data_IF_902845090105
#
_entry.id   IF_902845090105
#
_cell.length_a   1.000
_cell.length_b   1.000
_cell.length_c   1.000
_cell.angle_alpha   90.00
_cell.angle_beta   90.00
_cell.angle_gamma   90.00
#
_symmetry.space_group_name_H-M   'P 1'
#
loop_
_entity.id
_entity.type
_entity.pdbx_description
1 polymer ?
#
# COMPACT_ATOMS: atom_id res chain seq x y z
N UNK A 1 9.77 -9.02 21.66
CA UNK A 1 9.57 -9.76 20.67
C UNK A 1 8.38 -11.21 20.93
N UNK A 2 7.22 -11.25 20.96
CA UNK A 2 5.95 -12.37 20.99
C UNK A 2 6.65 -13.62 20.16
N UNK A 3 6.16 -14.92 21.24
CA UNK A 3 6.35 -16.27 20.65
C UNK A 3 5.00 -16.40 20.40
N UNK A 4 5.37 -16.87 19.41
CA UNK A 4 3.54 -17.42 18.66
C UNK A 4 3.99 -19.24 18.75
N UNK A 5 5.05 -19.55 18.37
CA UNK A 5 4.98 -21.37 18.72
C UNK A 5 5.96 -21.83 19.90
N UNK A 6 5.36 -21.98 20.95
CA UNK A 6 5.77 -22.26 22.39
C UNK A 6 7.30 -23.63 22.65
N UNK A 7 6.24 -24.44 21.88
CA UNK A 7 6.83 -25.97 22.51
C UNK A 7 6.37 -27.19 21.29
N UNK A 8 6.84 -27.99 21.14
CA UNK A 8 6.51 -29.36 20.16
C UNK A 8 4.99 -29.36 20.30
N UNK A 9 4.66 -29.77 20.89
CA UNK A 9 2.70 -29.76 21.06
C UNK A 9 1.92 -29.08 19.80
N UNK A 10 1.97 -27.63 20.10
CA UNK A 10 1.85 -26.83 18.80
C UNK A 10 2.67 -27.70 17.10
N UNK A 11 2.99 -28.13 17.16
CA UNK A 11 3.51 -28.75 15.97
C UNK A 11 3.04 -29.94 15.37
N UNK A 12 3.11 -31.08 16.46
CA UNK A 12 3.39 -32.67 15.93
C UNK A 12 1.95 -32.93 15.99
N UNK A 13 1.04 -32.08 16.34
CA UNK A 13 -0.35 -32.52 16.16
C UNK A 13 -1.02 -32.53 14.51
N UNK A 14 -0.17 -31.93 13.55
CA UNK A 14 -0.04 -31.02 12.39
C UNK A 14 0.43 -32.02 11.42
N UNK A 15 1.86 -32.67 12.27
CA UNK A 15 2.87 -33.34 11.02
C UNK A 15 3.03 -34.70 11.34
N UNK A 16 3.03 -35.64 10.40
CA UNK A 16 3.36 -36.60 10.90
C UNK A 16 5.13 -37.03 11.10
N UNK A 17 5.43 -36.13 10.35
CA UNK A 17 7.61 -36.56 11.08
C UNK A 17 7.50 -34.87 11.40
N UNK A 18 8.01 -35.23 12.47
CA UNK A 18 8.97 -33.83 13.00
C UNK A 18 9.94 -34.23 13.91
N UNK A 19 10.91 -33.68 14.04
CA UNK A 19 12.42 -33.96 14.76
C UNK A 19 12.71 -32.68 15.14
N UNK A 20 13.50 -32.40 16.41
CA UNK A 20 14.28 -31.94 17.12
C UNK A 20 15.56 -32.14 17.19
N UNK A 21 16.15 -31.17 16.74
CA UNK A 21 17.68 -30.92 17.09
C UNK A 21 17.94 -29.72 17.47
N UNK A 22 19.18 -29.12 18.28
CA UNK A 22 19.58 -28.23 18.85
C UNK A 22 18.85 -26.45 18.58
N UNK A 23 17.51 -26.81 19.34
CA UNK A 23 16.32 -25.27 19.12
C UNK A 23 15.94 -25.31 18.27
N UNK A 24 15.69 -26.17 17.00
CA UNK A 24 15.08 -26.62 16.03
C UNK A 24 14.21 -27.63 15.77
N UNK A 25 12.84 -27.52 14.81
CA UNK A 25 12.19 -28.22 14.59
C UNK A 25 12.40 -28.41 13.00
N UNK A 26 12.20 -29.53 13.14
CA UNK A 26 12.55 -30.21 11.32
C UNK A 26 11.18 -30.84 11.08
N UNK A 27 10.70 -30.44 9.96
CA UNK A 27 8.95 -30.39 9.73
C UNK A 27 9.33 -31.34 8.66
N UNK A 28 9.06 -32.33 8.61
CA UNK A 28 9.14 -33.54 6.20
C UNK A 28 7.47 -33.77 6.34
N UNK A 29 7.57 -32.84 4.83
CA UNK A 29 6.01 -33.53 4.20
C UNK A 29 6.26 -33.97 2.72
N UNK A 30 6.74 -35.26 2.36
CA UNK A 30 6.72 -35.95 1.50
C UNK A 30 8.32 -35.59 0.97
N UNK A 31 8.91 -34.84 0.08
CA UNK A 31 10.10 -34.68 -0.04
C UNK A 31 11.05 -34.13 0.78
N UNK A 32 10.26 -32.38 0.81
CA UNK A 32 10.47 -31.04 1.36
C UNK A 32 10.55 -31.50 3.24
N UNK A 33 11.57 -30.65 3.53
CA UNK A 33 11.72 -30.11 5.04
C UNK A 33 12.11 -29.05 5.28
N UNK A 34 11.29 -28.25 6.22
CA UNK A 34 10.92 -26.68 6.81
C UNK A 34 11.63 -26.85 8.14
N UNK A 35 12.51 -26.19 8.30
CA UNK A 35 13.39 -25.67 10.08
C UNK A 35 12.74 -24.75 10.29
N UNK A 36 12.39 -24.65 11.32
CA UNK A 36 11.96 -23.41 12.54
C UNK A 36 12.40 -23.69 13.44
N UNK A 37 12.70 -22.45 13.35
CA UNK A 37 13.73 -22.54 15.53
C UNK A 37 12.34 -21.89 16.24
N UNK A 38 12.62 -22.93 17.39
CA UNK A 38 11.41 -22.95 18.73
C UNK A 38 12.20 -22.25 19.86
N UNK A 39 11.61 -21.33 20.44
CA UNK A 39 10.28 -20.35 20.12
C UNK A 39 10.37 -19.60 18.93
N UNK A 40 9.17 -19.92 18.32
CA UNK A 40 8.81 -19.13 16.89
C UNK A 40 9.07 -17.70 17.13
N UNK A 41 9.03 -16.96 16.82
CA UNK A 41 9.59 -15.18 17.57
C UNK A 41 8.23 -14.33 16.13
N UNK A 42 8.05 -13.94 16.19
CA UNK A 42 7.72 -12.31 15.50
C UNK A 42 8.97 -11.67 14.91
N UNK A 43 8.93 -11.93 13.88
CA UNK A 43 9.73 -10.83 12.87
C UNK A 43 9.40 -9.93 12.00
N UNK A 44 9.92 -9.12 11.21
CA UNK A 44 9.72 -8.23 10.39
C UNK A 44 9.25 -8.90 9.04
N UNK A 45 9.86 -9.90 8.57
CA UNK A 45 10.02 -11.23 7.60
C UNK A 45 8.47 -11.67 7.37
N UNK A 46 8.32 -12.19 8.99
CA UNK A 46 6.53 -12.73 8.67
C UNK A 46 5.75 -12.13 8.76
N UNK A 47 5.49 -10.59 9.28
CA UNK A 47 4.76 -9.54 9.22
C UNK A 47 4.72 -9.20 8.09
N UNK A 48 5.53 -9.02 7.15
CA UNK A 48 5.70 -8.61 6.01
C UNK A 48 4.93 -10.02 4.96
N UNK A 49 5.00 -11.27 5.21
CA UNK A 49 4.57 -12.28 4.36
C UNK A 49 3.43 -12.35 4.79
N UNK A 50 2.30 -11.56 6.11
CA UNK A 50 1.84 -11.84 6.13
C UNK A 50 0.70 -10.74 5.51
N UNK A 51 1.36 -9.67 5.30
CA UNK A 51 1.03 -8.88 4.12
C UNK A 51 0.59 -9.22 3.09
N UNK A 52 1.33 -9.89 2.60
CA UNK A 52 2.31 -10.45 0.98
C UNK A 52 0.75 -11.05 0.93
N UNK A 53 0.17 -12.18 1.64
CA UNK A 53 -0.74 -12.90 1.85
C UNK A 53 -1.84 -12.70 1.93
N UNK A 54 -2.39 -11.18 2.44
CA UNK A 54 -3.90 -10.97 2.62
C UNK A 54 -3.90 -9.70 1.16
N UNK A 55 -2.68 -9.73 0.25
CA UNK A 55 -2.57 -9.19 -0.65
C UNK A 55 -2.68 -10.10 -1.48
N UNK A 56 -1.65 -10.14 -2.31
CA UNK A 56 -1.83 -10.92 -4.06
C UNK A 56 -1.75 -12.45 -3.79
N UNK A 57 -1.30 -13.05 -2.31
CA UNK A 57 -0.81 -14.40 -1.75
C UNK A 57 -2.29 -15.47 -1.82
N UNK A 58 -2.13 -16.15 -1.95
CA UNK A 58 -2.87 -17.42 -1.91
C UNK A 58 -2.76 -18.80 -1.27
N UNK A 59 -3.07 -19.08 -0.46
CA UNK A 59 -3.12 -20.57 0.44
C UNK A 59 -4.13 -21.39 0.15
N UNK A 60 -4.40 -22.40 -0.31
CA UNK A 60 -5.30 -23.35 -0.77
C UNK A 60 -6.17 -24.15 0.73
N UNK A 61 -7.57 -24.22 0.39
CA UNK A 61 -8.50 -24.43 1.48
C UNK A 61 -8.22 -26.04 2.07
N UNK A 62 -7.24 -26.76 1.31
CA UNK A 62 -6.77 -28.02 1.65
C UNK A 62 -5.45 -27.93 1.91
N UNK A 63 -4.92 -27.00 2.08
CA UNK A 63 -3.75 -26.35 2.37
C UNK A 63 -2.36 -27.15 1.62
N UNK A 64 -2.43 -27.60 0.86
CA UNK A 64 -1.55 -28.33 -0.27
C UNK A 64 -0.66 -27.33 -0.91
N UNK A 65 -1.21 -25.73 -0.96
CA UNK A 65 -0.03 -25.16 -2.16
C UNK A 65 -0.57 -23.68 -0.76
N UNK A 66 0.65 -22.76 -1.27
CA UNK A 66 0.80 -21.65 -0.93
C UNK A 66 1.49 -21.11 -2.42
N UNK A 67 0.76 -20.05 -3.11
CA UNK A 67 1.19 -19.19 -3.86
C UNK A 67 1.28 -17.89 -3.74
N UNK A 68 2.17 -17.21 -4.78
CA UNK A 68 2.33 -15.58 -4.50
C UNK A 68 2.86 -15.51 -6.09
N UNK A 69 1.62 -14.76 -6.42
CA UNK A 69 1.60 -13.61 -8.29
C UNK A 69 1.39 -12.63 -8.19
N UNK A 70 2.84 -11.57 -8.79
CA UNK A 70 2.82 -10.60 -8.82
C UNK A 70 3.80 -10.10 -9.93
N UNK A 71 3.80 -9.21 -10.87
CA UNK A 71 4.16 -8.52 -11.83
C UNK A 71 5.30 -7.43 -11.75
N UNK A 72 5.38 -7.51 -10.40
CA UNK A 72 6.57 -6.42 -9.70
C UNK A 72 7.87 -7.92 -9.64
N UNK A 73 8.99 -7.73 -9.63
CA UNK A 73 9.59 -8.76 -9.56
C UNK A 73 10.15 -8.29 -7.86
N UNK A 74 10.34 -6.65 -7.95
CA UNK A 74 10.97 -6.81 -6.66
C UNK A 74 10.22 -7.37 -5.18
N UNK A 75 8.85 -7.77 -5.44
CA UNK A 75 7.63 -8.21 -4.67
C UNK A 75 7.73 -9.64 -4.70
N UNK A 76 8.12 -10.04 -5.56
CA UNK A 76 8.72 -12.03 -6.14
C UNK A 76 9.81 -12.27 -5.01
N UNK A 77 11.11 -11.46 -5.36
CA UNK A 77 12.26 -11.74 -4.63
C UNK A 77 12.29 -11.85 -2.93
N UNK A 78 11.39 -10.10 -2.41
CA UNK A 78 10.65 -10.36 -1.48
C UNK A 78 10.28 -11.55 -0.79
N UNK A 79 9.46 -11.83 -1.45
CA UNK A 79 8.41 -13.10 -0.61
C UNK A 79 9.24 -14.47 -0.51
N UNK A 80 10.02 -15.03 -1.71
CA UNK A 80 10.84 -15.52 -1.56
C UNK A 80 12.31 -15.88 -0.77
N UNK A 81 12.85 -14.41 -0.87
CA UNK A 81 13.49 -14.38 0.65
C UNK A 81 13.41 -14.44 2.06
N UNK A 82 12.20 -13.84 2.41
CA UNK A 82 11.51 -14.40 3.68
C UNK A 82 10.62 -15.61 3.98
N UNK A 83 10.51 -16.29 2.61
CA UNK A 83 9.93 -17.95 3.32
C UNK A 83 11.51 -18.63 3.06
N UNK A 84 12.58 -18.45 2.81
CA UNK A 84 13.98 -19.00 2.46
C UNK A 84 14.08 -18.81 4.34
N UNK A 85 14.44 -17.27 4.39
CA UNK A 85 14.88 -17.15 5.89
C UNK A 85 14.00 -17.34 6.79
N UNK A 86 12.82 -17.63 7.22
CA UNK A 86 12.27 -17.97 8.14
C UNK A 86 11.82 -19.83 8.42
N UNK A 87 12.01 -20.22 6.82
CA UNK A 87 11.68 -21.69 7.37
C UNK A 87 12.90 -22.85 6.61
N UNK A 88 13.84 -21.72 5.90
CA UNK A 88 14.58 -22.89 5.17
C UNK A 88 14.47 -23.30 4.18
N UNK A 89 13.38 -22.95 3.54
CA UNK A 89 12.92 -23.40 2.08
C UNK A 89 13.03 -23.10 0.95
N UNK A 90 13.51 -22.77 -0.15
CA UNK A 90 13.90 -22.44 -1.37
C UNK A 90 12.72 -23.23 -2.06
N UNK A 91 12.17 -22.23 -3.09
CA UNK A 91 11.34 -22.02 -4.42
C UNK A 91 11.65 -22.03 -5.30
N UNK A 92 11.15 -22.20 -6.61
CA UNK A 92 11.37 -22.08 -8.46
C UNK A 92 9.97 -20.95 -8.30
N UNK A 93 10.69 -20.33 -9.40
CA UNK A 93 10.16 -18.91 -9.54
C UNK A 93 9.82 -19.61 -11.00
N UNK A 94 8.79 -18.88 -11.14
CA UNK A 94 7.93 -19.43 -13.07
C UNK A 94 7.39 -18.20 -13.60
N UNK A 95 7.94 -17.48 -14.62
CA UNK A 95 7.67 -16.40 -15.52
C UNK A 95 6.34 -17.01 -16.36
N UNK A 96 5.31 -16.45 -16.27
CA UNK A 96 4.12 -17.07 -17.13
C UNK A 96 4.34 -15.85 -18.26
N UNK A 97 4.59 -15.89 -19.47
CA UNK A 97 4.81 -15.37 -20.79
C UNK A 97 3.51 -14.62 -21.30
N UNK A 98 2.89 -15.30 -21.39
CA UNK A 98 1.09 -14.99 -21.87
C UNK A 98 1.01 -13.83 -20.89
N UNK A 99 0.70 -13.69 -19.93
CA UNK A 99 0.00 -12.56 -18.50
C UNK A 99 1.45 -11.79 -18.37
N UNK A 100 2.12 -11.89 -18.67
CA UNK A 100 3.86 -10.85 -17.74
C UNK A 100 3.81 -11.21 -16.79
N UNK A 101 3.70 -11.92 -15.70
CA UNK A 101 3.29 -12.04 -14.40
C UNK A 101 4.33 -12.90 -13.75
N UNK A 102 4.96 -13.24 -12.63
CA UNK A 102 6.01 -14.09 -12.36
C UNK A 102 4.44 -14.51 -10.72
N UNK A 103 5.42 -16.17 -10.53
CA UNK A 103 4.85 -17.07 -9.56
C UNK A 103 5.18 -17.69 -8.91
N UNK A 104 5.34 -17.79 -7.60
CA UNK A 104 5.73 -18.62 -6.76
C UNK A 104 5.30 -19.78 -6.21
N UNK A 105 5.50 -20.68 -6.09
CA UNK A 105 4.98 -22.08 -5.65
C UNK A 105 5.76 -23.12 -4.74
N UNK A 106 4.98 -22.78 -3.46
CA UNK A 106 5.44 -23.14 -2.25
C UNK A 106 5.11 -24.71 -2.12
N UNK A 107 5.65 -25.44 -1.30
CA UNK A 107 5.98 -26.61 -0.81
C UNK A 107 4.69 -26.60 -0.04
N UNK A 108 3.90 -28.14 0.08
CA UNK A 108 2.72 -28.61 1.32
C UNK A 108 3.66 -27.70 2.58
N UNK A 109 4.15 -28.14 2.78
CA UNK A 109 5.23 -27.81 4.11
C UNK A 109 4.87 -26.11 4.93
N UNK A 110 4.97 -25.33 3.71
CA UNK A 110 4.91 -23.98 3.99
C UNK A 110 3.52 -23.57 4.37
N UNK A 111 3.01 -24.07 3.30
CA UNK A 111 1.51 -23.62 3.78
C UNK A 111 0.77 -24.26 4.60
N UNK A 112 1.04 -25.18 5.46
CA UNK A 112 0.61 -25.50 6.12
C UNK A 112 0.92 -24.68 7.79
N UNK A 113 2.03 -24.39 7.83
CA UNK A 113 3.14 -23.40 8.95
C UNK A 113 2.33 -22.16 8.51
N UNK A 114 2.04 -21.58 7.42
CA UNK A 114 1.91 -20.25 8.11
C UNK A 114 0.34 -20.22 8.04
N UNK A 115 -0.64 -21.62 8.07
CA UNK A 115 -1.94 -21.36 8.50
C UNK A 115 -2.06 -21.93 9.73
N UNK A 116 -0.89 -22.46 10.55
CA UNK A 116 -0.14 -22.83 11.95
C UNK A 116 -0.26 -21.55 12.39
N UNK A 117 0.52 -20.53 11.98
CA UNK A 117 0.48 -19.05 12.47
C UNK A 117 -0.10 -18.68 12.22
N UNK A 118 -1.37 -18.88 11.91
CA UNK A 118 -2.68 -18.16 11.45
C UNK A 118 -3.02 -17.28 10.51
N UNK A 119 -2.48 -17.28 9.32
CA UNK A 119 -2.55 -16.92 7.91
C UNK A 119 -4.13 -17.43 7.29
N UNK A 120 -4.70 -16.69 6.72
CA UNK A 120 -5.72 -16.83 6.53
C UNK A 120 -5.46 -18.47 4.99
N UNK A 121 -6.65 -19.05 4.61
CA UNK A 121 -6.54 -20.01 3.51
C UNK A 121 -7.65 -19.86 3.19
N UNK A 122 -8.00 -20.44 1.58
CA UNK A 122 -8.94 -20.43 0.94
C UNK A 122 -9.29 -18.73 0.78
N UNK A 123 -10.71 -18.72 -0.03
CA UNK A 123 -10.76 -16.99 -0.53
C UNK A 123 -11.14 -16.69 0.37
N UNK A 124 -10.08 -15.08 0.36
CA UNK A 124 -10.18 -13.99 1.24
C UNK A 124 -11.64 -13.24 1.16
N UNK A 125 -12.20 -13.38 -0.15
CA UNK A 125 -13.44 -12.06 -0.33
C UNK A 125 -14.39 -12.82 0.50
N UNK A 126 -14.91 -14.39 0.64
CA UNK A 126 -15.98 -14.85 1.34
C UNK A 126 -15.54 -15.33 3.06
N UNK A 127 -14.49 -15.32 3.87
CA UNK A 127 -14.31 -15.17 5.16
C UNK A 127 -14.29 -14.10 5.91
N UNK A 128 -14.54 -14.30 6.90
CA UNK A 128 -14.33 -13.43 8.21
C UNK A 128 -12.47 -12.93 8.16
N UNK A 129 -11.77 -11.83 8.17
CA UNK A 129 -10.39 -11.00 8.15
C UNK A 129 -10.56 -10.41 9.77
N UNK A 130 -9.39 -11.11 10.22
CA UNK A 130 -9.12 -10.04 11.23
C UNK A 130 -7.40 -10.17 11.29
N UNK A 131 -6.44 -8.67 11.61
CA UNK A 131 -5.44 -9.07 11.85
C UNK A 131 -5.12 -9.81 12.94
N UNK A 132 -4.12 -10.82 13.45
CA UNK A 132 -3.78 -11.52 14.12
C UNK A 132 -3.29 -10.39 15.93
N UNK A 133 -3.63 -10.94 17.34
CA UNK A 133 -2.94 -9.98 17.96
C UNK A 133 -1.34 -10.08 18.23
N UNK A 134 -0.96 -10.73 17.60
CA UNK A 134 0.85 -11.47 17.52
C UNK A 134 1.31 -10.19 17.00
N UNK A 135 0.23 -9.56 15.78
CA UNK A 135 0.92 -8.32 15.15
C UNK A 135 0.32 -6.93 15.57
N UNK A 136 -0.90 -7.18 16.08
CA UNK A 136 -1.32 -6.08 16.42
C UNK A 136 -0.81 -5.05 17.77
N UNK A 137 0.00 -6.38 18.71
CA UNK A 137 0.63 -5.35 19.91
C UNK A 137 2.05 -5.20 19.76
N UNK A 138 2.88 -5.74 18.35
CA UNK A 138 4.18 -5.51 18.32
C UNK A 138 4.77 -4.33 17.96
N UNK A 139 6.14 -4.28 17.47
CA UNK A 139 6.93 -2.88 17.65
C UNK A 139 6.34 -2.48 15.91
N UNK A 140 6.48 -0.96 16.16
CA UNK A 140 6.49 0.12 15.21
C UNK A 140 7.26 -0.67 13.93
N UNK A 141 8.10 -1.25 13.67
CA UNK A 141 9.16 -1.89 12.82
C UNK A 141 8.49 -2.84 12.00
N UNK A 142 7.89 -3.85 13.24
CA UNK A 142 7.34 -5.02 12.44
C UNK A 142 5.74 -4.46 11.74
N UNK A 143 5.20 -4.08 12.20
CA UNK A 143 3.78 -2.94 11.82
C UNK A 143 4.32 -2.58 10.56
N UNK A 144 4.96 -2.12 10.35
CA UNK A 144 5.63 -0.45 9.03
C UNK A 144 5.98 -1.81 8.11
N UNK A 145 6.74 -3.19 8.08
CA UNK A 145 6.66 -3.90 7.17
C UNK A 145 5.59 -4.91 6.67
N UNK A 146 4.56 -5.09 7.99
CA UNK A 146 3.30 -5.71 7.60
C UNK A 146 2.63 -4.42 6.57
N UNK A 147 2.08 -3.24 6.63
CA UNK A 147 1.50 -2.14 5.71
C UNK A 147 2.16 -2.08 5.03
N UNK A 148 3.37 -2.17 4.91
CA UNK A 148 3.96 -1.63 3.34
C UNK A 148 3.90 -2.85 2.45
N UNK A 149 4.12 -4.63 3.07
CA UNK A 149 3.73 -5.37 1.82
C UNK A 149 2.46 -5.52 1.49
N UNK A 150 1.11 -5.22 2.36
CA UNK A 150 -0.05 -5.09 1.95
C UNK A 150 -0.33 -3.90 1.31
N UNK A 151 0.52 -2.94 1.48
CA UNK A 151 0.19 -2.06 0.66
C UNK A 151 0.96 -2.09 -0.84
N UNK A 152 1.46 -2.88 -0.82
CA UNK A 152 2.47 -2.65 -2.11
C UNK A 152 1.75 -3.82 -3.04
N UNK A 153 0.46 -4.86 -2.93
CA UNK A 153 -0.15 -5.44 -3.48
C UNK A 153 -1.04 -4.82 -3.71
N UNK A 154 -2.26 -3.99 -2.19
CA UNK A 154 -3.10 -3.85 -2.66
C UNK A 154 -3.57 -2.46 -2.84
N UNK A 155 -2.63 -0.99 -2.58
CA UNK A 155 -2.58 0.37 -2.81
C UNK A 155 -2.27 0.67 -4.08
N UNK A 156 -2.46 1.76 -4.17
CA UNK A 156 -2.07 2.87 -5.39
C UNK A 156 -1.52 4.28 -5.08
N UNK A 157 -0.80 4.90 -5.98
CA UNK A 157 -0.50 5.93 -5.88
C UNK A 157 -1.32 7.28 -6.56
N UNK A 158 -2.58 8.33 -6.48
CA UNK A 158 -3.17 8.51 -7.47
C UNK A 158 -2.67 10.08 -7.75
N UNK A 159 -2.22 10.72 -8.86
CA UNK A 159 -1.87 12.06 -9.01
C UNK A 159 -2.99 12.45 -9.68
N UNK A 160 -3.72 13.82 -9.17
CA UNK A 160 -4.73 13.97 -9.76
C UNK A 160 -4.44 15.87 -9.99
N UNK A 161 -5.42 16.78 -10.54
CA UNK A 161 -5.40 17.65 -10.87
C UNK A 161 -6.19 18.54 -9.61
N UNK A 162 -5.27 18.69 -8.53
CA UNK A 162 -6.09 18.90 -6.71
C UNK A 162 -5.39 18.47 -5.84
N UNK A 163 -4.74 17.17 -6.29
CA UNK A 163 -4.22 16.50 -4.88
C UNK A 163 -3.86 15.34 -5.18
N UNK A 164 -2.98 15.08 -4.11
CA UNK A 164 -2.36 13.33 -4.37
C UNK A 164 -3.14 12.66 -3.15
N UNK A 165 -2.89 11.23 -3.31
CA UNK A 165 -3.15 10.24 -2.39
C UNK A 165 -2.28 8.91 -2.52
N UNK A 166 -2.34 8.38 -1.49
CA UNK A 166 -2.49 6.82 -1.75
C UNK A 166 -3.64 6.40 -1.68
N UNK A 167 -3.98 5.54 -2.75
CA UNK A 167 -5.87 5.02 -2.10
C UNK A 167 -5.18 3.14 -1.37
N UNK A 168 -5.78 3.35 -0.68
CA UNK A 168 -6.66 1.58 -0.41
C UNK A 168 -7.44 0.80 -0.96
N UNK A 169 -7.74 -0.14 -1.21
CA UNK A 169 -9.21 -1.27 -1.10
C UNK A 169 -8.96 -2.17 -1.68
N UNK A 170 -10.09 -3.18 -0.78
CA UNK A 170 -10.31 -4.58 -0.99
C UNK A 170 -11.48 -5.08 -1.17
N UNK A 171 -11.24 -6.05 -2.17
CA UNK A 171 -13.15 -6.56 -2.14
C UNK A 171 -13.42 -7.67 -1.22
N UNK A 172 -14.73 -7.44 -1.25
CA UNK A 172 -15.12 -8.73 -0.23
C UNK A 172 -16.81 -8.83 -0.52
N UNK A 173 -17.61 -10.57 0.10
CA UNK A 173 -18.81 -10.31 -0.11
C UNK A 173 -19.59 -9.21 0.51
N UNK A 174 -20.78 -9.01 -0.44
CA UNK A 174 -21.80 -8.46 0.77
C UNK A 174 -22.15 -8.30 1.72
N UNK A 175 -22.55 -9.71 1.89
CA UNK A 175 -23.02 -10.64 3.18
C UNK A 175 -22.09 -10.69 4.37
N UNK A 176 -20.88 -9.82 4.44
CA UNK A 176 -19.70 -9.72 4.98
C UNK A 176 -19.19 -8.38 5.35
N UNK A 177 -20.05 -6.98 5.08
CA UNK A 177 -19.47 -5.89 4.82
C UNK A 177 -19.18 -5.18 6.02
N UNK A 178 -20.09 -5.33 7.30
CA UNK A 178 -19.59 -5.28 8.36
C UNK A 178 -18.22 -6.03 9.51
N UNK A 179 -17.93 -7.07 9.00
CA UNK A 179 -16.84 -7.20 9.60
C UNK A 179 -15.46 -7.27 8.40
N UNK A 180 -16.26 -7.10 6.92
CA UNK A 180 -14.97 -6.04 6.17
C UNK A 180 -14.80 -4.76 6.86
N UNK A 181 -15.61 -4.10 7.03
CA UNK A 181 -15.22 -2.66 8.02
C UNK A 181 -14.41 -2.48 9.00
N UNK A 182 -14.72 -3.71 9.86
CA UNK A 182 -14.12 -3.78 11.29
C UNK A 182 -12.42 -4.44 10.39
N UNK A 183 -12.46 -4.97 9.79
CA UNK A 183 -10.78 -5.28 9.20
C UNK A 183 -9.92 -4.36 8.70
N UNK A 184 -10.52 -3.30 7.72
CA UNK A 184 -10.27 -2.34 7.37
C UNK A 184 -9.88 -0.89 8.18
N UNK A 185 -10.63 -0.61 9.49
CA UNK A 185 -10.57 0.04 10.87
C UNK A 185 -9.05 -0.68 11.23
N UNK A 186 -9.40 -1.85 11.36
CA UNK A 186 -7.74 -2.30 12.29
C UNK A 186 -6.63 -1.74 11.34
N UNK A 187 -6.51 -2.25 9.69
CA UNK A 187 -5.42 -1.55 9.20
C UNK A 187 -5.66 0.14 9.43
N UNK A 188 -5.83 0.83 9.38
CA UNK A 188 -6.24 1.96 9.95
C UNK A 188 -5.60 2.42 10.74
N UNK A 189 -5.81 1.79 12.27
CA UNK A 189 -5.45 2.06 13.54
C UNK A 189 -3.68 1.58 13.38
N UNK A 190 -3.69 0.66 12.78
CA UNK A 190 -2.23 0.21 12.62
C UNK A 190 -1.59 1.51 11.95
N UNK A 191 -1.57 1.87 10.95
CA UNK A 191 -1.53 3.20 10.31
C UNK A 191 -1.62 4.35 11.08
N UNK A 192 -2.46 4.81 11.91
CA UNK A 192 -2.58 6.02 13.08
C UNK A 192 -1.09 5.65 13.84
N UNK A 193 -0.93 4.14 14.64
CA UNK A 193 -0.04 4.05 15.55
C UNK A 193 1.86 4.40 14.21
N UNK A 194 1.71 4.07 13.67
CA UNK A 194 2.58 4.34 12.29
C UNK A 194 2.86 6.25 12.03
N UNK A 195 1.70 7.02 12.50
CA UNK A 195 1.52 8.44 12.61
C UNK A 195 1.08 8.75 11.14
N UNK A 196 0.19 7.46 10.38
CA UNK A 196 -0.68 7.92 9.28
C UNK A 196 -1.86 7.87 9.43
N UNK A 197 -2.32 9.26 9.20
CA UNK A 197 -3.99 9.42 9.25
C UNK A 197 -4.42 9.09 7.96
N UNK A 198 -5.47 8.77 7.85
CA UNK A 198 -6.59 8.12 6.74
C UNK A 198 -7.72 9.07 6.93
N UNK A 199 -8.61 8.76 5.80
CA UNK A 199 -10.07 9.38 5.35
C UNK A 199 -10.87 8.15 6.03
N UNK A 200 -12.05 8.71 6.14
CA UNK A 200 -13.14 7.51 6.47
C UNK A 200 -13.14 6.56 5.33
N UNK A 201 -13.18 5.45 6.18
CA UNK A 201 -13.36 4.21 4.96
C UNK A 201 -14.93 4.69 4.31
N UNK A 202 -14.61 4.65 2.82
CA UNK A 202 -16.36 4.37 1.62
C UNK A 202 -15.87 3.24 0.77
N UNK A 203 -17.34 3.11 0.06
CA UNK A 203 -17.14 2.51 -0.72
C UNK A 203 -17.46 2.50 -1.92
N UNK A 204 -16.28 1.84 -3.14
CA UNK A 204 -15.35 2.45 -3.95
C UNK A 204 -16.12 1.98 -5.60
N UNK A 205 -17.10 0.30 -5.23
CA UNK A 205 -17.77 0.02 -5.96
C UNK A 205 -18.33 -1.17 -5.46
N UNK A 206 -19.81 -1.69 -6.27
CA UNK A 206 -20.26 -3.01 -5.84
C UNK A 206 -20.46 -3.12 -7.35
N UNK A 207 -20.44 -4.90 -7.57
CA UNK A 207 -20.61 -5.38 -8.66
C UNK A 207 -21.14 -6.65 -7.98
N UNK A 208 -22.32 -7.38 -8.52
CA UNK A 208 -23.32 -8.09 -7.64
C UNK A 208 -23.03 -8.59 -6.29
N UNK A 209 -22.54 -9.81 -5.38
CA UNK A 209 -22.51 -9.60 -4.21
C UNK A 209 -20.93 -9.52 -3.97
N UNK A 210 -19.87 -8.55 -4.76
CA UNK A 210 -18.77 -7.91 -4.01
C UNK A 210 -18.93 -6.46 -4.01
N UNK A 211 -18.47 -6.10 -2.98
CA UNK A 211 -17.76 -4.84 -2.82
C UNK A 211 -16.65 -4.28 -2.47
N UNK A 212 -16.26 -3.51 -2.60
CA UNK A 212 -15.25 -2.78 -2.54
C UNK A 212 -15.00 -1.70 -1.46
N UNK A 213 -14.50 -1.72 -0.50
CA UNK A 213 -14.18 -0.98 0.60
C UNK A 213 -12.83 -0.72 0.60
N UNK A 214 -12.21 0.63 0.98
CA UNK A 214 -11.25 1.72 1.26
C UNK A 214 -11.22 2.64 1.90
N UNK A 215 -10.10 3.30 1.65
CA UNK A 215 -9.60 4.67 2.52
C UNK A 215 -8.67 5.22 1.65
N UNK A 216 -8.08 6.43 1.61
CA UNK A 216 -7.32 7.77 0.79
C UNK A 216 -6.17 7.88 2.36
N UNK A 217 -4.94 7.95 1.95
CA UNK A 217 -4.39 8.71 2.97
C UNK A 217 -3.68 10.17 2.01
N UNK A 218 -4.18 11.46 3.01
CA UNK A 218 -4.13 12.59 2.20
C UNK A 218 -3.11 13.53 2.88
N UNK A 219 -2.73 14.48 2.26
CA UNK A 219 -2.02 15.41 3.36
C UNK A 219 -0.64 15.47 3.39
N UNK A 220 0.31 16.58 3.05
CA UNK A 220 1.59 15.82 2.95
C UNK A 220 2.49 15.48 4.17
N UNK A 221 1.73 16.16 5.60
CA UNK A 221 2.32 15.27 7.29
C UNK A 221 2.04 13.94 6.56
N UNK A 222 0.96 13.14 6.32
CA UNK A 222 0.76 12.28 6.07
C UNK A 222 1.49 11.36 5.06
N UNK A 223 1.45 11.59 4.32
CA UNK A 223 2.01 11.08 2.82
C UNK A 223 3.47 11.32 3.36
N UNK A 224 4.29 12.12 3.33
CA UNK A 224 5.91 12.28 4.29
C UNK A 224 6.00 11.19 5.60
N UNK A 225 5.35 11.25 6.47
CA UNK A 225 4.86 9.83 7.49
C UNK A 225 4.85 8.74 6.69
N UNK A 226 4.21 8.43 5.79
CA UNK A 226 4.18 6.90 5.13
C UNK A 226 5.46 6.62 4.47
N UNK A 227 5.88 7.48 3.67
CA UNK A 227 7.02 7.61 2.89
C UNK A 227 8.70 6.90 3.76
N UNK A 228 8.40 7.86 4.91
CA UNK A 228 9.53 7.98 5.95
C UNK A 228 9.84 6.59 6.66
N UNK A 229 8.24 5.84 6.65
CA UNK A 229 8.07 5.14 8.07
C UNK A 229 8.00 3.49 7.59
N UNK A 230 7.21 4.06 6.52
CA UNK A 230 6.62 2.52 5.74
C UNK A 230 7.37 2.60 4.23
N UNK A 231 6.80 3.49 3.53
CA UNK A 231 7.17 3.27 1.89
C UNK A 231 6.57 2.64 1.12
N UNK A 232 7.08 2.13 -0.10
CA UNK A 232 6.91 1.12 -0.67
C UNK A 232 8.25 0.48 -1.19
N UNK A 233 8.41 -0.95 -1.32
CA UNK A 233 9.48 -1.35 -2.01
C UNK A 233 9.13 -1.39 -3.60
N UNK A 234 7.98 -1.27 -4.32
CA UNK A 234 7.60 -1.19 -5.05
C UNK A 234 8.55 -0.03 -6.11
N UNK A 235 9.15 0.05 -6.97
CA UNK A 235 10.21 1.32 -7.41
C UNK A 235 8.85 2.13 -7.97
N UNK A 236 8.05 1.56 -8.67
CA UNK A 236 6.95 2.36 -9.47
C UNK A 236 6.09 3.22 -8.66
N UNK A 237 5.67 2.42 -7.66
CA UNK A 237 5.02 3.15 -6.78
C UNK A 237 5.70 4.26 -6.00
N UNK A 238 7.00 3.71 -5.71
CA UNK A 238 8.08 4.84 -4.46
C UNK A 238 8.04 5.97 -5.44
N UNK A 239 8.66 5.85 -7.01
CA UNK A 239 8.85 7.13 -7.64
C UNK A 239 7.43 7.89 -7.79
N UNK A 240 6.23 7.15 -7.89
CA UNK A 240 5.64 8.02 -7.72
C UNK A 240 4.58 9.08 -6.25
N UNK A 241 5.29 8.45 -5.46
CA UNK A 241 5.29 8.81 -4.20
C UNK A 241 6.04 9.85 -3.97
N UNK A 242 7.41 9.77 -4.17
CA UNK A 242 8.32 10.85 -4.02
C UNK A 242 7.66 11.61 -4.87
N UNK A 243 7.49 11.66 -6.41
CA UNK A 243 7.23 12.85 -7.42
C UNK A 243 6.33 13.42 -6.46
N UNK A 244 5.03 12.85 -5.74
CA UNK A 244 4.09 13.46 -5.36
C UNK A 244 4.91 14.56 -4.08
N UNK A 245 5.87 14.13 -3.69
CA UNK A 245 6.58 14.79 -2.26
C UNK A 245 6.73 15.95 -2.62
N UNK A 246 7.73 15.88 -3.71
CA UNK A 246 8.48 17.46 -4.82
C UNK A 246 7.21 17.53 -4.75
N UNK A 247 6.03 17.74 -5.36
CA UNK A 247 5.43 18.48 -6.19
C UNK A 247 4.70 19.32 -5.29
N UNK A 248 4.27 18.75 -4.38
CA UNK A 248 3.36 19.14 -3.16
C UNK A 248 2.51 20.41 -3.23
N UNK A 249 3.36 21.31 -3.15
CA UNK A 249 2.88 23.01 -2.72
C UNK A 249 2.97 23.12 -4.33
N UNK A 250 3.62 22.91 -5.46
CA UNK A 250 2.95 23.41 -6.88
C UNK A 250 2.07 22.95 -7.11
N UNK A 251 1.03 22.07 -6.64
CA UNK A 251 -0.05 21.15 -7.30
C UNK A 251 -1.37 21.85 -6.35
N UNK A 252 -1.17 21.99 -5.14
CA UNK A 252 -2.57 22.67 -4.31
C UNK A 252 -2.90 23.50 -3.97
N UNK A 253 -2.30 24.67 -4.97
CA UNK A 253 -3.08 25.89 -5.37
C UNK A 253 -4.36 25.52 -5.54
N UNK A 254 -5.55 25.84 -4.95
CA UNK A 254 -7.11 25.27 -5.33
C UNK A 254 -7.54 27.01 -6.25
N UNK A 255 -8.02 26.49 -7.05
CA UNK A 255 -9.04 27.54 -7.70
C UNK A 255 -8.95 29.68 -7.42
N UNK A 256 -9.05 29.49 -5.99
CA UNK A 256 -9.20 30.45 -4.78
C UNK A 256 -7.70 30.81 -4.72
N UNK A 257 -7.04 30.27 -4.23
CA UNK A 257 -5.68 30.55 -3.46
C UNK A 257 -4.96 30.29 -4.86
N UNK A 258 -5.14 30.19 -6.11
CA UNK A 258 -4.26 30.12 -7.29
C UNK A 258 -4.42 32.11 -7.70
N UNK A 259 -6.09 32.22 -7.80
CA UNK A 259 -6.24 33.12 -8.24
C UNK A 259 -6.10 34.38 -7.00
N UNK A 260 -5.75 34.30 -5.61
CA UNK A 260 -5.34 35.24 -4.91
C UNK A 260 -3.61 35.42 -4.85
N UNK A 261 -3.16 34.49 -5.56
CA UNK A 261 -1.21 34.54 -6.11
C UNK A 261 -0.88 35.79 -6.66
N UNK A 262 -2.04 35.19 -8.11
CA UNK A 262 -2.15 35.95 -9.22
C UNK A 262 -2.60 37.51 -8.88
N UNK A 263 -3.46 37.69 -7.90
CA UNK A 263 -3.57 39.26 -7.21
C UNK A 263 -2.57 39.65 -6.65
N UNK A 264 -1.80 39.04 -5.83
CA UNK A 264 -0.66 39.25 -5.46
C UNK A 264 0.59 39.71 -5.99
N UNK A 265 0.92 38.60 -7.02
CA UNK A 265 1.96 39.00 -8.10
C UNK A 265 1.56 40.12 -9.07
N UNK A 266 0.48 40.57 -9.68
CA UNK A 266 0.52 41.81 -10.36
C UNK A 266 -0.38 43.01 -9.88
N UNK A 267 0.64 43.51 -8.68
CA UNK A 267 0.94 44.59 -8.02
C UNK A 267 1.69 45.16 -9.12
N UNK A 268 2.59 44.39 -9.81
CA UNK A 268 3.45 44.66 -11.32
C UNK A 268 2.42 44.11 -12.31
N UNK A 269 2.71 45.26 -13.37
CA UNK A 269 2.18 44.82 -14.56
C UNK A 269 2.98 43.08 -15.14
N UNK A 270 2.38 42.17 -15.39
CA UNK A 270 3.06 40.79 -16.32
C UNK A 270 2.57 40.52 -17.55
N UNK A 271 3.19 39.94 -18.14
CA UNK A 271 2.33 38.90 -19.27
C UNK A 271 1.88 37.47 -18.37
N UNK A 272 1.18 37.02 -19.52
CA UNK A 272 0.74 35.56 -18.73
C UNK A 272 1.82 34.86 -18.69
N UNK A 273 2.73 34.60 -19.35
CA UNK A 273 3.93 33.66 -19.70
C UNK A 273 4.28 34.27 -18.35
N UNK A 274 5.37 35.33 -18.20
CA UNK A 274 6.19 35.38 -16.84
C UNK A 274 4.87 35.12 -15.79
N UNK A 275 4.04 35.09 -15.29
CA UNK A 275 2.93 34.78 -14.32
C UNK A 275 2.77 33.22 -14.24
N UNK A 276 2.73 32.36 -15.43
CA UNK A 276 3.06 31.13 -15.63
C UNK A 276 3.93 30.35 -15.11
N UNK A 277 5.48 31.32 -15.38
CA UNK A 277 6.72 30.97 -14.75
C UNK A 277 6.82 31.28 -13.78
N UNK A 278 6.73 32.22 -13.17
CA UNK A 278 6.36 32.66 -11.67
C UNK A 278 5.89 32.11 -10.48
N UNK A 279 4.35 31.06 -11.24
CA UNK A 279 3.64 30.56 -9.96
C UNK A 279 3.91 28.88 -10.74
N UNK A 280 4.87 29.21 -11.33
CA UNK A 280 5.43 27.46 -12.38
C UNK A 280 3.67 26.89 -12.79
N UNK A 281 3.22 27.08 -13.29
CA UNK A 281 1.72 26.66 -13.86
C UNK A 281 1.92 26.97 -15.20
N UNK A 282 1.18 25.80 -15.90
CA UNK A 282 0.57 26.01 -17.39
C UNK A 282 0.12 27.27 -17.92
N UNK A 283 0.46 27.98 -18.96
CA UNK A 283 0.64 29.19 -19.24
C UNK A 283 -1.49 29.24 -19.69
N UNK A 284 -1.75 28.34 -20.40
CA UNK A 284 -3.32 28.08 -20.57
C UNK A 284 -4.07 28.20 -19.33
N UNK A 285 -4.00 27.66 -18.25
CA UNK A 285 -4.38 27.82 -16.64
C UNK A 285 -4.49 29.15 -16.46
N UNK A 286 -3.34 29.46 -16.45
CA UNK A 286 -3.22 31.30 -15.64
C UNK A 286 -4.33 31.95 -16.44
N UNK A 287 -4.05 31.90 -17.90
CA UNK A 287 -5.16 32.79 -18.55
C UNK A 287 -6.49 32.40 -18.37
N UNK A 288 -6.46 31.28 -18.16
CA UNK A 288 -8.58 30.69 -17.60
C UNK A 288 -8.45 31.48 -16.34
N UNK A 289 -7.82 31.73 -15.85
CA UNK A 289 -7.73 32.63 -14.58
C UNK A 289 -7.76 33.78 -14.35
N UNK A 290 -7.07 34.51 -14.89
CA UNK A 290 -7.02 35.88 -15.75
C UNK A 290 -8.11 36.36 -16.16
N UNK A 291 -8.69 35.57 -17.10
CA UNK A 291 -9.81 36.06 -17.62
C UNK A 291 -11.25 35.97 -16.98
N UNK A 292 -11.13 34.98 -16.11
CA UNK A 292 -12.64 34.79 -14.66
C UNK A 292 -12.03 36.21 -13.61
N UNK A 293 -11.08 36.40 -13.63
CA UNK A 293 -10.60 37.53 -12.66
C UNK A 293 -10.89 38.85 -13.37
N UNK A 294 -10.32 39.20 -14.68
CA UNK A 294 -11.03 39.98 -15.44
C UNK A 294 -12.63 40.30 -15.53
N UNK A 295 -13.27 39.20 -15.72
CA UNK A 295 -14.56 39.10 -15.82
C UNK A 295 -15.43 39.69 -14.41
N UNK A 296 -14.65 40.04 -13.62
CA UNK A 296 -14.75 40.17 -11.90
C UNK A 296 -14.69 40.94 -11.70
N UNK A 297 -13.92 42.24 -12.64
CA UNK A 297 -13.05 43.46 -12.45
C UNK A 297 -12.11 43.80 -11.47
N UNK A 298 -11.48 42.21 -11.04
CA UNK A 298 -10.25 42.29 -10.44
C UNK A 298 -8.96 42.98 -10.62
N UNK A 299 -9.04 42.17 -12.01
CA UNK A 299 -7.63 42.79 -12.85
C UNK A 299 -8.29 43.28 -14.16
N UNK A 300 -7.27 43.94 -15.11
CA UNK A 300 -7.46 44.59 -16.17
C UNK A 300 -6.39 44.41 -17.06
N UNK A 301 -6.34 44.40 -17.99
CA UNK A 301 -6.03 44.21 -19.34
C UNK A 301 -5.13 45.41 -19.85
N UNK A 302 -3.70 45.58 -20.04
CA UNK A 302 -3.02 46.91 -21.01
C UNK A 302 -1.85 46.59 -21.60
N UNK A 303 -2.09 47.46 -22.85
CA UNK A 303 -0.81 47.33 -23.92
C UNK A 303 -2.06 47.19 -25.01
N UNK A 304 -1.04 46.71 -26.69
CA UNK A 304 -1.46 46.36 -27.59
C UNK A 304 -1.89 45.00 -27.76
N UNK A 305 -2.96 45.15 -28.82
CA UNK A 305 -2.64 43.36 -29.36
C UNK A 305 -1.54 42.14 -29.31
N UNK A 306 -0.25 42.54 -29.48
CA UNK A 306 0.43 42.28 -29.60
C UNK A 306 1.70 42.28 -28.19
N UNK A 307 1.47 42.97 -27.07
CA UNK A 307 1.67 43.13 -26.22
C UNK A 307 0.62 43.12 -24.46
N UNK A 308 0.09 42.19 -24.81
CA UNK A 308 -0.67 42.25 -23.38
C UNK A 308 -0.20 42.01 -22.07
N UNK A 309 -0.67 42.75 -21.16
CA UNK A 309 -0.10 43.17 -19.83
C UNK A 309 -1.00 42.99 -18.98
N UNK A 310 -0.98 41.57 -17.69
CA UNK A 310 -1.98 42.47 -16.95
C UNK A 310 -2.00 43.27 -15.41
N UNK A 311 -2.71 43.66 -14.71
CA UNK A 311 -1.99 44.66 -13.62
C UNK A 311 -4.39 43.93 -12.63
N UNK A 312 -3.60 44.37 -11.28
CA UNK A 312 -5.03 44.29 -10.72
C UNK A 312 -5.57 45.35 -11.03
N UNK A 313 -6.78 45.55 -10.18
CA UNK A 313 -7.50 46.33 -10.38
C UNK A 313 -7.32 47.56 -8.66
#
# INVERSE_FOLDING_TARGET
MKEILTNLEDVSGKFKSVHIDNGFVFIKVGKYTAKIKIPFRVSKELASLYGHVLGDGHIKKDEQHFHYVNKNKDLIEEVKSEVKNIFAVETMEYFRENKQIYDLNFPVVIAKLLVLLGFPKGRKSIQILSIPEWLKNESVDIKAAFIRALFDDEAWVEIKQGGFCIGFGQNKNVNLLQYHKNYIEEIRNILSQLGVNSSKIFQKSQKGDSIQLGFKILGLQNLTNFNSKIGFLSENKQKRLEFVLNNFKQIQFGKKEAKLKILEKLNVPMKSKELAFLLNRDQKTIWKHLHQLHRKNLVTKIGTKNKVFWKSV
#
